data_IF_296595268724
#
_entry.id   IF_296595268724
#
_cell.length_a   1.000
_cell.length_b   1.000
_cell.length_c   1.000
_cell.angle_alpha   90.00
_cell.angle_beta   90.00
_cell.angle_gamma   90.00
#
_symmetry.space_group_name_H-M   'P 1'
#
loop_
_entity.id
_entity.type
_entity.pdbx_description
1 polymer ?
#
# COMPACT_ATOMS: atom_id res chain seq x y z
N UNK A 1 -12.35 8.91 16.43
CA UNK A 1 -11.18 8.06 16.47
C UNK A 1 -11.43 7.41 14.90
N UNK A 2 -10.97 7.42 13.95
CA UNK A 2 -10.94 6.80 12.53
C UNK A 2 -10.18 5.36 12.51
N UNK A 3 -11.12 3.98 11.96
CA UNK A 3 -9.80 2.58 12.08
C UNK A 3 -9.90 2.59 10.59
N UNK A 4 -8.29 2.16 10.81
CA UNK A 4 -7.86 1.83 8.67
C UNK A 4 -7.68 0.90 9.27
N UNK A 5 -8.32 -0.26 8.49
CA UNK A 5 -7.30 -1.58 8.16
C UNK A 5 -6.90 -1.92 6.83
N UNK A 6 -5.52 -1.64 6.63
CA UNK A 6 -4.34 -1.56 5.58
C UNK A 6 -4.48 -3.19 5.49
N UNK A 7 -4.93 -2.91 4.06
CA UNK A 7 -4.52 -4.55 3.41
C UNK A 7 -4.34 -4.50 2.62
N UNK A 8 -3.12 -5.47 2.07
CA UNK A 8 -2.43 -5.75 0.93
C UNK A 8 -3.29 -6.61 -0.09
N UNK A 9 -2.94 -6.17 -1.27
CA UNK A 9 -3.68 -7.16 -2.26
C UNK A 9 -3.50 -8.59 -2.72
N UNK A 10 -4.34 -9.40 -3.11
CA UNK A 10 -4.35 -11.04 -3.03
C UNK A 10 -3.17 -11.45 -4.19
N UNK A 11 -2.16 -12.62 -4.04
CA UNK A 11 -1.35 -12.91 -5.13
C UNK A 11 -1.48 -12.91 -6.30
N UNK A 12 -0.32 -12.56 -7.34
CA UNK A 12 -0.94 -12.30 -8.66
C UNK A 12 0.21 -13.06 -9.81
N UNK A 13 -0.52 -13.24 -10.88
CA UNK A 13 0.63 -13.75 -11.81
C UNK A 13 2.29 -13.50 -11.67
N UNK A 14 2.41 -12.24 -11.50
CA UNK A 14 3.82 -11.50 -11.57
C UNK A 14 4.32 -11.89 -10.35
N UNK A 15 3.29 -11.63 -9.00
CA UNK A 15 4.26 -12.28 -7.69
C UNK A 15 4.75 -13.45 -7.70
N UNK A 16 3.38 -14.39 -8.61
CA UNK A 16 4.28 -15.74 -8.65
C UNK A 16 5.48 -16.10 -9.55
N UNK A 17 5.44 -15.09 -10.50
CA UNK A 17 7.06 -15.03 -11.18
C UNK A 17 7.93 -14.01 -10.94
N UNK A 18 7.89 -13.43 -9.71
CA UNK A 18 8.73 -12.61 -9.53
C UNK A 18 9.12 -11.96 -9.84
N UNK A 19 8.52 -11.15 -10.67
CA UNK A 19 8.57 -9.92 -11.85
C UNK A 19 7.88 -8.51 -10.69
N UNK A 20 8.53 -7.49 -11.04
CA UNK A 20 8.50 -6.29 -10.74
C UNK A 20 7.14 -5.37 -11.51
N UNK A 21 5.88 -5.48 -10.83
CA UNK A 21 4.74 -4.70 -11.46
C UNK A 21 4.90 -3.54 -11.19
N UNK A 22 5.67 -2.44 -10.30
CA UNK A 22 4.90 -1.24 -9.99
C UNK A 22 3.11 -0.83 -10.35
N UNK A 23 3.12 0.45 -11.25
CA UNK A 23 2.26 0.55 -11.50
C UNK A 23 1.20 0.27 -12.65
N UNK A 24 1.75 -0.95 -13.43
CA UNK A 24 1.21 -1.79 -14.17
C UNK A 24 -0.31 -2.08 -13.34
N UNK A 25 -1.21 -2.96 -14.19
CA UNK A 25 -2.55 -2.97 -13.76
C UNK A 25 -2.68 -4.21 -12.82
N UNK A 26 -1.84 -5.46 -13.41
CA UNK A 26 -1.58 -6.48 -12.66
C UNK A 26 -2.61 -7.61 -12.40
N UNK A 27 -3.10 -8.92 -12.77
CA UNK A 27 -4.00 -9.95 -12.34
C UNK A 27 -3.90 -10.72 -11.00
N UNK A 28 -4.89 -11.23 -10.66
CA UNK A 28 -4.75 -12.09 -9.34
C UNK A 28 -4.83 -13.36 -10.19
N UNK A 29 -3.93 -14.34 -9.55
CA UNK A 29 -3.57 -16.13 -9.82
C UNK A 29 -4.66 -16.46 -8.91
N UNK A 30 -5.08 -17.56 -9.29
CA UNK A 30 -6.24 -18.58 -8.37
C UNK A 30 -5.82 -18.37 -6.67
N UNK A 31 -4.68 -18.25 -6.02
CA UNK A 31 -4.17 -18.03 -4.83
C UNK A 31 -4.51 -16.87 -4.36
N UNK A 32 -4.51 -15.55 -5.00
CA UNK A 32 -4.67 -14.53 -4.57
C UNK A 32 -6.54 -14.58 -4.62
N UNK A 33 -7.31 -14.84 -5.45
CA UNK A 33 -8.25 -14.89 -5.17
C UNK A 33 -9.27 -15.57 -3.96
N UNK A 34 -8.27 -16.89 -3.70
CA UNK A 34 -8.68 -17.96 -2.62
C UNK A 34 -8.65 -17.02 -1.21
N UNK A 35 -7.72 -16.15 -1.47
CA UNK A 35 -6.91 -15.12 -0.25
C UNK A 35 -7.73 -13.91 0.14
N UNK A 36 -8.08 -13.65 -1.19
CA UNK A 36 -9.15 -12.59 -0.84
C UNK A 36 -10.77 -12.97 -0.01
N UNK A 37 -10.82 -13.88 -1.11
CA UNK A 37 -12.24 -15.02 -0.46
C UNK A 37 -11.93 -15.29 1.04
N UNK A 38 -10.82 -15.56 1.48
CA UNK A 38 -10.72 -15.94 2.90
C UNK A 38 -11.05 -14.79 3.81
N UNK A 39 -10.11 -13.68 3.39
CA UNK A 39 -10.57 -12.52 4.17
C UNK A 39 -11.19 -12.06 4.23
N UNK A 40 -12.68 -11.80 3.00
CA UNK A 40 -14.41 -11.81 2.68
C UNK A 40 -14.77 -12.44 3.61
N UNK A 41 -14.51 -13.98 4.08
CA UNK A 41 -15.39 -14.78 4.94
C UNK A 41 -14.96 -14.41 6.19
N UNK A 42 -13.74 -14.58 7.01
CA UNK A 42 -13.24 -13.84 7.89
C UNK A 42 -13.75 -12.02 8.21
N UNK A 43 -14.41 -11.35 7.06
CA UNK A 43 -14.95 -10.18 7.36
C UNK A 43 -16.43 -9.90 7.38
N UNK A 44 -16.40 -10.84 6.83
CA UNK A 44 -18.38 -10.58 6.52
C UNK A 44 -19.07 -10.22 7.42
N UNK A 45 -19.17 -11.05 8.93
CA UNK A 45 -19.64 -10.17 10.29
C UNK A 45 -18.97 -8.51 10.87
N UNK A 46 -18.13 -8.32 10.09
CA UNK A 46 -16.56 -6.91 10.57
C UNK A 46 -18.06 -6.03 10.47
N UNK A 47 -18.14 -5.05 11.07
CA UNK A 47 -18.45 -3.66 10.68
C UNK A 47 -17.58 -2.80 10.08
N UNK A 48 -17.88 -2.66 8.49
CA UNK A 48 -17.15 -1.36 8.06
C UNK A 48 -17.71 -0.76 7.38
N UNK A 49 -17.53 0.62 7.54
CA UNK A 49 -18.17 2.04 7.02
C UNK A 49 -18.31 2.26 5.24
N UNK A 50 -16.43 2.16 4.93
CA UNK A 50 -16.43 2.36 3.69
C UNK A 50 -15.07 1.52 2.86
N UNK A 51 -14.92 1.18 1.93
CA UNK A 51 -13.95 0.33 1.69
C UNK A 51 -12.83 1.17 0.18
N UNK A 52 -11.74 1.71 0.51
CA UNK A 52 -11.19 2.00 -0.35
C UNK A 52 -10.33 1.38 -1.10
N UNK A 53 -9.77 1.78 -2.71
CA UNK A 53 -8.42 0.65 -2.93
C UNK A 53 -7.81 1.79 -3.80
N UNK A 54 -6.52 1.37 -4.30
CA UNK A 54 -5.90 1.56 -5.28
C UNK A 54 -6.59 1.35 -6.30
N UNK A 55 -6.29 2.05 -7.67
CA UNK A 55 -7.04 2.18 -9.06
C UNK A 55 -6.42 0.88 -9.93
N UNK A 56 -5.40 0.66 -9.27
CA UNK A 56 -4.82 -0.53 -9.77
C UNK A 56 -5.54 -2.08 -10.24
N UNK A 57 -5.94 -2.68 -10.97
CA UNK A 57 -6.38 -3.71 -11.39
C UNK A 57 -6.65 -4.68 -9.88
N UNK A 58 -5.68 -5.46 -9.65
CA UNK A 58 -5.12 -6.15 -8.62
C UNK A 58 -5.89 -6.06 -7.48
N UNK A 59 -5.56 -4.71 -6.90
CA UNK A 59 -6.14 -4.12 -5.20
C UNK A 59 -7.69 -3.79 -5.91
N UNK A 60 -7.83 -3.33 -7.03
CA UNK A 60 -9.59 -3.22 -6.84
C UNK A 60 -10.30 -4.63 -6.97
N UNK A 61 -9.74 -5.32 -7.64
CA UNK A 61 -10.34 -7.17 -8.00
C UNK A 61 -10.05 -7.33 -6.29
N UNK A 62 -9.27 -7.06 -5.60
CA UNK A 62 -9.36 -7.73 -4.10
C UNK A 62 -10.72 -6.93 -2.99
N UNK A 63 -10.39 -5.74 -3.71
CA UNK A 63 -11.36 -5.43 -2.60
C UNK A 63 -12.75 -5.50 -2.62
N UNK A 64 -13.35 -5.77 -4.12
CA UNK A 64 -14.17 -5.86 -4.35
C UNK A 64 -14.95 -7.44 -4.12
N UNK A 65 -13.59 -8.12 -3.66
CA UNK A 65 -14.29 -9.13 -3.63
C UNK A 65 -14.31 -9.66 -2.03
N UNK A 66 -13.49 -8.92 -1.17
CA UNK A 66 -13.66 -8.51 0.10
C UNK A 66 -15.16 -8.03 0.70
N UNK A 67 -15.57 -7.12 -0.16
CA UNK A 67 -16.50 -5.76 0.01
C UNK A 67 -17.86 -6.45 -0.32
N UNK A 68 -18.20 -7.73 -0.80
CA UNK A 68 -19.11 -8.94 -1.84
C UNK A 68 -20.30 -8.54 -0.31
N UNK A 69 -19.98 -9.49 0.83
CA UNK A 69 -21.00 -9.25 1.52
C UNK A 69 -21.35 -8.13 2.56
N UNK A 70 -21.17 -7.23 2.79
CA UNK A 70 -21.38 -5.54 3.07
C UNK A 70 -22.12 -4.78 1.84
N UNK A 71 -22.25 -5.11 0.67
CA UNK A 71 -23.15 -4.41 -0.12
C UNK A 71 -22.64 -2.90 -0.59
N UNK A 72 -21.25 -2.43 -0.04
CA UNK A 72 -20.32 -1.58 -0.20
C UNK A 72 -19.71 -1.29 -1.69
N UNK A 73 -19.82 0.06 -2.25
CA UNK A 73 -18.88 0.08 -3.44
C UNK A 73 -17.31 0.36 -2.98
N UNK A 74 -16.60 0.10 -3.70
CA UNK A 74 -15.14 0.30 -3.62
C UNK A 74 -15.00 1.48 -3.97
N UNK A 75 -14.41 2.60 -3.32
CA UNK A 75 -13.80 3.45 -3.90
C UNK A 75 -12.58 3.64 -4.09
N UNK A 76 -11.98 4.03 -5.23
CA UNK A 76 -10.32 3.95 -5.63
C UNK A 76 -9.92 5.33 -5.80
N UNK A 77 -8.58 5.42 -5.36
CA UNK A 77 -6.97 6.39 -5.16
C UNK A 77 -6.45 5.90 -5.43
N UNK A 78 -5.25 7.07 -6.58
CA UNK A 78 -4.10 7.36 -6.89
C UNK A 78 -3.08 6.75 -6.02
N UNK A 79 -3.37 7.14 -4.72
CA UNK A 79 -2.83 7.67 -3.54
C UNK A 79 -2.00 6.19 -2.89
N UNK A 80 -2.81 4.93 -3.27
CA UNK A 80 -2.46 3.90 -3.01
C UNK A 80 -1.88 3.19 -4.09
N UNK A 81 -1.35 3.73 -4.72
CA UNK A 81 -0.71 2.65 -6.11
C UNK A 81 0.50 1.89 -5.63
N UNK A 82 1.08 0.99 -5.73
CA UNK A 82 2.36 0.85 -5.45
C UNK A 82 3.47 1.83 -6.39
N UNK A 83 4.78 2.05 -5.78
CA UNK A 83 6.02 2.00 -6.27
C UNK A 83 6.19 2.40 -7.32
N UNK A 84 6.44 3.56 -8.25
CA UNK A 84 6.79 3.44 -9.56
C UNK A 84 8.06 2.75 -9.66
N UNK A 85 8.36 1.89 -10.54
CA UNK A 85 9.38 1.20 -10.33
C UNK A 85 10.32 1.65 -11.31
N UNK A 86 9.84 2.46 -12.43
CA UNK A 86 10.20 3.08 -14.07
C UNK A 86 10.66 1.64 -14.65
N UNK A 87 11.88 1.99 -15.15
CA UNK A 87 12.15 0.86 -15.84
C UNK A 87 12.66 -0.75 -14.95
N UNK A 88 12.72 -0.82 -13.78
CA UNK A 88 12.65 -1.87 -13.55
C UNK A 88 11.04 -2.50 -13.68
N UNK A 89 10.37 -2.08 -14.31
CA UNK A 89 8.97 -2.75 -14.12
C UNK A 89 8.82 -3.87 -14.76
N UNK A 90 8.51 -5.14 -14.84
CA UNK A 90 8.85 -6.34 -15.52
C UNK A 90 9.50 -6.89 -15.53
N UNK A 91 10.45 -6.63 -14.91
CA UNK A 91 11.80 -7.36 -15.07
C UNK A 91 11.76 -8.10 -14.02
N UNK A 92 12.83 -9.29 -13.77
CA UNK A 92 12.91 -10.35 -12.57
C UNK A 92 13.09 -9.95 -11.56
N UNK A 93 12.46 -9.89 -10.13
CA UNK A 93 13.62 -9.37 -9.20
C UNK A 93 14.90 -9.69 -8.59
N UNK A 94 15.32 -11.12 -8.53
CA UNK A 94 16.61 -11.52 -8.48
C UNK A 94 16.99 -10.66 -9.27
N UNK A 95 17.45 -10.72 -10.35
CA UNK A 95 18.36 -9.98 -11.35
C UNK A 95 18.61 -8.49 -11.24
N UNK A 96 17.43 -7.76 -10.30
CA UNK A 96 17.90 -6.40 -9.64
C UNK A 96 18.69 -5.97 -8.90
N UNK A 97 19.01 -7.53 -8.05
CA UNK A 97 20.01 -7.23 -6.83
C UNK A 97 21.49 -6.58 -7.62
N UNK A 98 21.97 -5.16 -6.60
CA UNK A 98 23.26 -4.35 -6.86
C UNK A 98 23.10 -4.07 -7.84
N UNK A 99 21.94 -3.74 -9.23
CA UNK A 99 22.07 -2.78 -10.49
C UNK A 99 21.89 -1.52 -9.73
N UNK A 100 22.30 -0.44 -10.50
CA UNK A 100 22.17 1.05 -9.91
C UNK A 100 20.62 1.33 -10.50
N UNK A 101 19.73 2.07 -9.77
CA UNK A 101 18.40 2.15 -9.39
C UNK A 101 18.13 3.29 -10.91
N UNK A 102 17.56 3.08 -11.73
CA UNK A 102 16.86 3.88 -12.82
C UNK A 102 16.44 5.54 -12.22
N UNK A 103 16.75 6.44 -13.25
CA UNK A 103 16.43 7.75 -12.88
C UNK A 103 15.01 7.72 -12.35
N UNK A 104 14.30 7.26 -13.37
CA UNK A 104 12.41 6.83 -13.55
C UNK A 104 11.98 6.39 -11.93
N UNK A 105 12.44 5.94 -11.90
CA UNK A 105 11.60 5.25 -10.36
C UNK A 105 11.64 6.22 -9.36
N UNK A 106 10.28 6.05 -8.72
CA UNK A 106 9.75 6.74 -7.67
C UNK A 106 10.74 7.40 -6.45
N UNK A 107 10.71 8.70 -6.33
CA UNK A 107 11.99 9.11 -5.22
C UNK A 107 11.15 8.26 -3.73
N UNK A 108 11.56 8.17 -2.88
CA UNK A 108 11.00 7.93 -1.63
C UNK A 108 10.53 9.15 -1.09
N UNK A 109 11.15 10.33 -1.04
CA UNK A 109 10.24 11.61 -0.54
C UNK A 109 8.78 11.27 -0.67
N UNK A 110 8.50 11.23 -2.55
CA UNK A 110 7.50 11.21 -3.37
C UNK A 110 6.82 10.08 -2.70
N UNK A 111 7.11 8.81 -2.26
CA UNK A 111 6.12 7.98 -1.69
C UNK A 111 5.70 8.39 -0.76
N UNK A 112 6.61 8.75 0.26
CA UNK A 112 6.41 8.67 1.84
C UNK A 112 5.39 10.50 1.96
N UNK A 113 5.54 11.44 1.04
CA UNK A 113 4.07 12.29 1.16
C UNK A 113 3.44 11.54 0.29
N UNK A 114 2.96 11.09 -0.68
CA UNK A 114 1.69 10.42 -1.18
C UNK A 114 1.20 9.41 -0.05
N UNK A 115 1.94 8.57 0.58
CA UNK A 115 1.46 8.09 1.71
C UNK A 115 0.81 8.93 3.12
N UNK A 116 1.38 9.71 3.34
CA UNK A 116 1.06 11.14 4.01
C UNK A 116 -0.01 11.46 3.60
N UNK A 117 -0.56 11.67 2.47
CA UNK A 117 -1.77 12.49 1.67
C UNK A 117 -2.86 10.95 1.99
N UNK A 118 -2.65 10.33 1.57
CA UNK A 118 -3.55 9.33 2.41
C UNK A 118 -4.23 9.30 3.38
N UNK A 119 -3.09 9.26 4.25
CA UNK A 119 -3.65 9.33 5.62
C UNK A 119 -4.05 10.21 5.77
N UNK A 120 -4.10 11.47 5.25
CA UNK A 120 -5.06 12.62 5.21
C UNK A 120 -6.15 12.27 4.68
N UNK A 121 -6.38 12.35 3.78
CA UNK A 121 -7.97 11.90 2.91
C UNK A 121 -8.40 10.80 3.89
N UNK A 122 -7.81 10.13 4.12
CA UNK A 122 -8.69 8.91 5.19
C UNK A 122 -9.50 9.47 6.89
N UNK A 123 -8.66 10.41 7.06
CA UNK A 123 -8.74 10.94 8.65
C UNK A 123 -9.93 12.26 8.56
N UNK A 124 -9.59 12.65 6.85
CA UNK A 124 -11.06 14.11 6.73
C UNK A 124 -11.94 13.19 6.40
N UNK A 125 -11.81 12.48 5.56
CA UNK A 125 -13.11 11.88 5.00
C UNK A 125 -13.97 11.04 5.07
N UNK A 126 -13.17 10.03 5.92
CA UNK A 126 -14.26 8.78 6.65
C UNK A 126 -14.07 9.45 8.41
N UNK A 127 -14.33 10.65 8.75
CA UNK A 127 -14.45 10.94 10.09
C UNK A 127 -14.74 9.90 11.54
N UNK A 128 -14.32 9.26 12.31
CA UNK A 128 -14.94 7.89 13.34
C UNK A 128 -15.53 6.91 12.60
N UNK A 129 -15.05 6.57 11.12
CA UNK A 129 -15.64 5.60 10.49
C UNK A 129 -14.56 4.23 10.55
N UNK A 130 -15.09 3.13 10.62
CA UNK A 130 -13.98 1.72 10.23
C UNK A 130 -13.96 1.39 8.71
N UNK A 131 -12.50 1.95 7.79
CA UNK A 131 -12.44 1.74 6.78
C UNK A 131 -11.51 0.47 6.54
N UNK A 132 -11.74 -0.48 5.82
CA UNK A 132 -10.60 -1.48 5.01
C UNK A 132 -10.32 -0.58 3.43
N UNK A 133 -8.92 -0.60 3.30
CA UNK A 133 -8.00 -0.04 2.42
C UNK A 133 -6.95 -1.38 1.93
N UNK A 134 -7.53 -1.47 0.58
CA UNK A 134 -6.52 -2.14 -0.04
C UNK A 134 -5.23 -1.00 -1.15
N UNK A 135 -4.20 -1.95 -1.08
CA UNK A 135 -2.86 -1.26 -1.56
C UNK A 135 -2.33 -2.10 -1.78
N UNK A 136 -0.63 -1.97 -1.73
CA UNK A 136 0.31 -3.03 -2.54
C UNK A 136 1.42 -2.90 -1.51
N UNK A 137 2.53 -3.74 -1.56
CA UNK A 137 3.89 -3.84 -0.68
C UNK A 137 4.45 -2.90 -0.13
N UNK A 138 4.74 -2.07 -0.86
CA UNK A 138 5.81 -0.84 -0.61
C UNK A 138 5.18 0.46 -0.65
N UNK A 139 4.33 0.91 -0.83
CA UNK A 139 3.12 1.69 -0.57
C UNK A 139 2.27 1.41 0.93
N UNK A 140 1.94 0.49 1.16
CA UNK A 140 1.10 -0.18 2.16
C UNK A 140 2.59 0.18 3.80
N UNK A 141 3.92 -0.12 3.17
CA UNK A 141 5.11 -0.14 3.87
C UNK A 141 5.29 1.20 4.32
N UNK A 142 5.19 2.14 3.52
CA UNK A 142 5.35 3.87 3.44
C UNK A 142 4.32 4.96 4.23
N UNK A 143 3.12 3.96 4.17
CA UNK A 143 1.97 4.01 4.82
C UNK A 143 1.87 4.30 6.67
N UNK A 144 2.43 2.83 6.96
CA UNK A 144 2.73 2.20 7.94
C UNK A 144 4.21 3.42 8.47
N UNK A 145 5.36 3.37 7.82
CA UNK A 145 5.84 3.95 8.67
C UNK A 145 6.02 6.04 8.39
N UNK A 146 5.04 6.22 7.93
CA UNK A 146 4.68 7.77 7.83
C UNK A 146 3.28 7.23 9.75
N UNK A 147 2.76 6.55 9.57
CA UNK A 147 1.55 6.45 10.57
C UNK A 147 2.63 6.27 11.85
N UNK A 148 3.40 5.12 12.29
CA UNK A 148 4.33 5.16 13.26
C UNK A 148 5.89 5.80 13.53
N UNK A 149 5.55 6.82 12.54
CA UNK A 149 6.64 8.38 12.36
C UNK A 149 8.38 7.26 12.51
N UNK A 150 8.54 6.67 11.71
CA UNK A 150 9.51 5.77 11.75
C UNK A 150 10.43 5.47 10.44
N UNK A 151 11.46 4.78 10.25
CA UNK A 151 12.24 4.86 8.97
C UNK A 151 11.15 3.34 8.46
N UNK A 152 11.06 3.45 7.11
CA UNK A 152 10.99 2.31 6.16
C UNK A 152 11.21 1.08 6.83
N UNK A 153 12.60 1.00 6.81
CA UNK A 153 13.24 -0.19 7.15
C UNK A 153 12.94 -0.90 8.64
N UNK A 154 12.00 0.13 9.21
CA UNK A 154 11.84 -0.42 10.67
C UNK A 154 10.07 -1.61 10.47
N UNK A 155 9.56 -0.99 9.44
CA UNK A 155 8.16 -1.68 9.09
C UNK A 155 8.93 -3.00 8.66
N UNK A 156 7.77 -4.29 8.72
CA UNK A 156 7.94 -5.41 8.40
C UNK A 156 7.14 -4.92 7.20
N UNK A 157 7.58 -5.98 5.83
CA UNK A 157 6.86 -5.88 4.73
C UNK A 157 5.09 -6.81 4.62
N UNK A 158 4.22 -6.42 4.77
CA UNK A 158 2.55 -7.67 4.61
C UNK A 158 3.30 -8.22 3.57
N UNK A 159 2.98 -9.67 3.59
CA UNK A 159 2.56 -10.69 3.17
C UNK A 159 1.15 -10.47 2.20
N UNK A 160 0.68 -10.59 1.05
CA UNK A 160 -0.82 -10.84 0.38
C UNK A 160 -1.81 -11.40 1.39
N UNK A 161 -2.70 -10.27 0.81
CA UNK A 161 -3.97 -10.39 1.24
C UNK A 161 -3.52 -10.11 3.37
N UNK A 162 -2.80 -9.84 3.90
CA UNK A 162 -2.61 -9.32 4.98
C UNK A 162 -3.28 -8.19 5.55
N UNK A 163 -3.75 -8.07 6.47
CA UNK A 163 -4.31 -6.90 7.09
C UNK A 163 -4.13 -6.67 8.33
N UNK A 164 -4.04 -5.11 8.65
CA UNK A 164 -3.00 -4.60 9.98
C UNK A 164 -3.93 -3.10 10.09
N UNK A 165 -4.56 -3.54 11.34
CA UNK A 165 -4.79 -2.17 12.03
C UNK A 165 -4.44 -0.71 12.48
N UNK A 166 -4.66 0.40 11.68
CA UNK A 166 -3.96 1.89 12.28
C UNK A 166 -5.16 2.45 12.71
N UNK A 167 -5.19 3.14 14.15
CA UNK A 167 -6.34 4.17 14.16
C UNK A 167 -5.90 5.68 14.56
N UNK A 168 -6.37 5.92 13.75
CA UNK A 168 -5.91 7.60 13.39
C UNK A 168 -6.69 8.40 13.95
N UNK A 169 -5.67 9.32 15.19
CA UNK A 169 -6.21 9.90 16.19
C UNK A 169 -5.99 11.48 15.88
N UNK A 170 -5.09 11.43 14.99
CA UNK A 170 -5.32 12.88 14.79
C UNK A 170 -4.40 13.18 13.23
N UNK A 171 -4.59 14.34 12.22
CA UNK A 171 -4.47 14.69 11.04
C UNK A 171 -2.73 14.72 10.57
N UNK A 172 -2.48 13.54 9.32
CA UNK A 172 -1.48 13.77 8.83
C UNK A 172 -0.98 14.64 8.00
N UNK A 173 -1.08 15.64 7.80
CA UNK A 173 -1.41 17.08 6.63
C UNK A 173 0.22 17.12 7.03
N UNK A 174 0.63 16.69 5.50
CA UNK A 174 2.15 17.76 4.86
C UNK A 174 2.68 18.41 5.85
N UNK A 175 1.90 19.69 6.11
CA UNK A 175 2.28 20.87 6.58
C UNK A 175 3.05 20.82 8.11
N UNK A 176 2.38 19.84 8.71
CA UNK A 176 2.61 19.69 10.22
C UNK A 176 3.91 19.48 10.69
N UNK A 177 4.40 18.70 9.89
CA UNK A 177 5.79 17.88 10.24
C UNK A 177 6.80 17.47 9.52
N UNK A 178 7.64 18.40 9.23
CA UNK A 178 8.95 18.74 8.94
C UNK A 178 9.86 18.35 9.82
N UNK A 179 10.35 17.59 10.19
CA UNK A 179 11.29 17.10 11.31
C UNK A 179 12.23 18.33 11.00
N UNK A 180 12.79 19.00 11.95
CA UNK A 180 14.07 20.11 11.96
C UNK A 180 15.44 19.29 11.19
N UNK A 181 15.36 17.64 10.86
CA UNK A 181 16.41 17.16 10.57
C UNK A 181 16.57 16.51 8.93
N UNK A 182 15.25 16.95 8.12
CA UNK A 182 15.02 16.35 7.30
C UNK A 182 16.08 16.94 6.14
N UNK A 183 17.10 17.35 6.03
CA UNK A 183 18.01 18.14 5.17
C UNK A 183 18.51 16.39 4.30
N UNK A 184 17.94 16.89 3.05
CA UNK A 184 18.26 15.68 2.28
C UNK A 184 19.31 15.20 1.62
N UNK A 185 19.91 14.25 2.69
CA UNK A 185 21.37 13.80 2.61
C UNK A 185 21.47 12.77 1.67
N UNK A 186 21.92 13.04 0.15
CA UNK A 186 22.20 12.25 -0.85
C UNK A 186 22.75 11.11 -0.89
N UNK A 187 22.62 10.46 -0.02
CA UNK A 187 23.83 9.46 0.45
C UNK A 187 22.53 8.18 0.98
N UNK A 188 21.65 7.88 1.29
CA UNK A 188 20.63 7.17 1.57
C UNK A 188 20.16 5.94 0.87
N UNK A 189 19.90 6.43 -0.22
CA UNK A 189 19.22 5.75 -1.35
C UNK A 189 19.93 4.21 -2.05
N UNK A 190 21.35 3.50 -1.78
CA UNK A 190 21.72 2.66 -1.72
C UNK A 190 21.58 1.31 -1.27
N UNK A 191 21.00 1.29 -0.07
CA UNK A 191 21.15 0.09 0.75
C UNK A 191 19.68 -0.58 1.19
N UNK A 192 18.75 -0.70 0.31
CA UNK A 192 17.32 -1.38 0.35
C UNK A 192 18.03 -2.39 -0.26
N UNK A 193 18.30 -3.52 0.59
CA UNK A 193 17.80 -4.84 0.20
C UNK A 193 16.52 -5.68 -0.02
N UNK A 194 16.63 -5.89 -1.35
CA UNK A 194 15.35 -6.36 -2.13
C UNK A 194 15.29 -7.81 -1.88
N UNK A 195 14.78 -8.01 -0.47
CA UNK A 195 14.16 -9.51 0.27
C UNK A 195 12.52 -9.25 0.38
#
# INVERSE_FOLDING_TARGET
MTKLFLMRHGETIDNARQLMQGQVQGKLNTIGIEQAQQVRDEWADHHVDAFVSSDLKRSYDTACIVAEPHGLQVVTTPLLRERDWGDFTGRFIPDLKGQPWPDNVEKLDHLLDRARQFLHFIYKDYPGQTVLAVGHGIINKAVQAVYHNCDMKDVTRMTNAEVRLLELTHDFDARASLRPNDQPTAQNDKKFCIT
#
